data_IF_314852067381
#
_entry.id   IF_314852067381
#
_cell.length_a   1.000
_cell.length_b   1.000
_cell.length_c   1.000
_cell.angle_alpha   90.00
_cell.angle_beta   90.00
_cell.angle_gamma   90.00
#
_symmetry.space_group_name_H-M   'P 1'
#
loop_
_entity.id
_entity.type
_entity.pdbx_description
1 polymer ?
#
# COMPACT_ATOMS: atom_id res chain seq x y z
N UNK A 1 -1.66 10.59 -12.80
CA UNK A 1 -2.97 9.50 -12.76
C UNK A 1 -3.63 8.87 -11.17
N UNK A 2 -4.87 8.53 -11.19
CA UNK A 2 -5.33 8.05 -10.15
C UNK A 2 -4.57 6.55 -10.67
N UNK A 3 -3.92 5.55 -9.27
CA UNK A 3 -3.18 4.69 -9.00
C UNK A 3 -4.32 3.62 -10.22
N UNK A 4 -4.18 2.88 -10.81
CA UNK A 4 -5.06 2.25 -11.63
C UNK A 4 -5.40 0.87 -11.19
N UNK A 5 -5.60 0.97 -9.63
CA UNK A 5 -6.27 -0.42 -8.81
C UNK A 5 -7.52 -0.15 -8.36
N UNK A 6 -8.11 -1.37 -8.54
CA UNK A 6 -9.50 -1.40 -9.02
C UNK A 6 -9.86 -2.04 -7.38
N UNK A 7 -11.01 -1.23 -6.82
CA UNK A 7 -11.44 -1.45 -5.13
C UNK A 7 -13.36 -1.60 -5.66
N UNK A 8 -13.41 -2.72 -4.76
CA UNK A 8 -14.84 -3.02 -4.58
C UNK A 8 -14.80 -3.13 -2.64
N UNK A 9 -15.62 -2.05 -2.58
CA UNK A 9 -16.26 -1.88 -1.38
C UNK A 9 -17.89 -2.40 -1.72
N UNK A 10 -17.62 -3.31 -0.16
CA UNK A 10 -19.12 -3.99 -0.06
C UNK A 10 -19.09 -3.78 1.62
N UNK A 11 -20.45 -2.91 2.50
CA UNK A 11 -21.48 -2.92 2.80
C UNK A 11 -22.66 -2.17 3.28
N UNK A 12 -23.10 -2.97 3.89
CA UNK A 12 -24.96 -2.60 3.96
C UNK A 12 -25.12 -1.40 3.92
N UNK A 13 -23.95 -0.33 4.41
CA UNK A 13 -24.33 1.06 5.33
C UNK A 13 -23.91 1.77 4.09
N UNK A 14 -24.79 2.36 2.87
CA UNK A 14 -24.31 3.44 2.13
C UNK A 14 -23.75 4.67 2.80
N UNK A 15 -23.86 4.76 3.66
CA UNK A 15 -22.86 6.27 4.56
C UNK A 15 -21.49 5.67 4.35
N UNK A 16 -21.43 4.45 5.20
CA UNK A 16 -20.23 4.39 4.94
C UNK A 16 -19.68 3.98 3.51
N UNK A 17 -20.47 3.05 2.69
CA UNK A 17 -19.80 2.99 0.94
C UNK A 17 -19.58 4.20 0.59
N UNK A 18 -19.95 5.89 0.71
CA UNK A 18 -19.83 6.80 0.09
C UNK A 18 -18.55 7.76 1.06
N UNK A 19 -18.31 7.59 2.12
CA UNK A 19 -17.58 8.19 3.30
C UNK A 19 -16.57 7.32 2.19
N UNK A 20 -15.87 6.44 2.48
CA UNK A 20 -14.52 5.21 2.40
C UNK A 20 -14.81 5.58 0.77
N UNK A 21 -15.39 5.51 0.10
CA UNK A 21 -15.19 5.80 -1.78
C UNK A 21 -14.80 7.11 -1.92
N UNK A 22 -15.18 8.52 -1.39
CA UNK A 22 -14.61 9.52 -1.39
C UNK A 22 -13.25 9.83 -0.57
N UNK A 23 -12.69 9.40 0.39
CA UNK A 23 -11.30 9.26 0.66
C UNK A 23 -10.41 8.01 -0.10
N UNK A 24 -11.03 7.11 -0.86
CA UNK A 24 -10.08 6.19 -1.84
C UNK A 24 -10.30 6.78 -3.20
N UNK A 25 -10.75 7.64 -3.66
CA UNK A 25 -11.04 7.79 -5.09
C UNK A 25 -9.53 8.99 -5.24
N UNK A 26 -8.62 9.01 -4.36
CA UNK A 26 -8.07 10.15 -4.55
C UNK A 26 -6.65 9.26 -5.06
N UNK A 27 -6.69 7.66 -4.54
CA UNK A 27 -5.40 6.95 -5.31
C UNK A 27 -6.19 5.49 -5.81
N UNK A 28 -7.21 5.21 -6.09
CA UNK A 28 -7.77 3.65 -6.59
C UNK A 28 -9.15 4.27 -7.28
N UNK A 29 -9.52 3.43 -8.17
CA UNK A 29 -11.22 3.24 -8.72
C UNK A 29 -11.68 2.49 -7.87
N UNK A 30 -13.11 2.95 -7.09
CA UNK A 30 -13.87 2.42 -6.70
C UNK A 30 -15.21 2.47 -6.93
N UNK A 31 -15.17 1.37 -6.86
CA UNK A 31 -16.77 0.46 -7.15
C UNK A 31 -17.62 0.19 -5.62
N UNK A 32 -18.62 0.02 -5.91
CA UNK A 32 -19.00 -0.03 -4.18
C UNK A 32 -20.48 -0.93 -4.78
N UNK A 33 -20.95 -1.56 -3.82
CA UNK A 33 -21.96 -2.57 -3.28
C UNK A 33 -22.32 -2.29 -2.25
N UNK A 34 -23.90 -2.77 -1.91
CA UNK A 34 -24.39 -3.14 -0.60
C UNK A 34 -24.80 -4.19 -0.23
N UNK A 35 -24.96 -5.45 -1.30
CA UNK A 35 -24.97 -6.99 -1.06
C UNK A 35 -24.09 -7.54 -1.16
N UNK A 36 -23.59 -8.84 -0.53
CA UNK A 36 -22.40 -9.39 -1.14
C UNK A 36 -22.77 -10.82 -2.04
N UNK A 37 -23.96 -10.62 -2.28
CA UNK A 37 -24.59 -11.87 -2.97
C UNK A 37 -24.02 -11.34 -5.03
N UNK A 38 -24.26 -9.62 -4.95
CA UNK A 38 -24.02 -9.17 -5.64
C UNK A 38 -22.29 -8.85 -5.71
N UNK A 39 -21.78 -8.33 -4.96
CA UNK A 39 -20.02 -8.31 -4.49
C UNK A 39 -19.56 -9.85 -5.01
N UNK A 40 -20.20 -10.64 -4.93
CA UNK A 40 -19.34 -12.53 -5.47
C UNK A 40 -19.50 -12.43 -6.80
N UNK A 41 -20.56 -11.71 -7.37
CA UNK A 41 -20.92 -12.06 -9.26
C UNK A 41 -19.74 -10.79 -9.60
N UNK A 42 -20.01 -9.81 -8.70
CA UNK A 42 -18.91 -8.49 -9.44
C UNK A 42 -17.49 -9.39 -9.59
N UNK A 43 -16.91 -9.69 -8.19
CA UNK A 43 -15.58 -10.36 -8.03
C UNK A 43 -15.16 -11.19 -9.34
N UNK A 44 -16.12 -11.98 -9.16
CA UNK A 44 -15.28 -13.12 -10.67
C UNK A 44 -15.76 -11.94 -11.94
N UNK A 45 -16.69 -11.58 -12.44
CA UNK A 45 -16.72 -10.74 -13.25
C UNK A 45 -15.85 -9.66 -13.73
N UNK A 46 -15.55 -8.50 -13.25
CA UNK A 46 -14.52 -7.58 -13.08
C UNK A 46 -13.45 -7.98 -12.52
N UNK A 47 -12.86 -9.05 -11.77
CA UNK A 47 -11.68 -9.17 -10.86
C UNK A 47 -11.14 -7.82 -10.40
N UNK A 48 -11.28 -7.37 -9.46
CA UNK A 48 -11.06 -6.25 -8.66
C UNK A 48 -9.61 -6.77 -8.18
N UNK A 49 -8.93 -5.63 -7.81
CA UNK A 49 -7.64 -5.60 -7.45
C UNK A 49 -7.41 -6.39 -6.39
N UNK A 50 -8.69 -5.36 -5.49
CA UNK A 50 -9.07 -5.32 -3.91
C UNK A 50 -10.04 -5.27 -3.48
N UNK A 51 -10.84 -6.40 -2.32
CA UNK A 51 -12.03 -5.97 -2.16
C UNK A 51 -12.38 -5.42 -0.35
N UNK A 52 -13.05 -5.00 -0.08
CA UNK A 52 -13.05 -4.13 1.52
C UNK A 52 -14.81 -4.45 1.50
N UNK A 53 -14.71 -5.69 2.44
CA UNK A 53 -15.97 -5.80 2.93
C UNK A 53 -15.87 -5.79 4.72
N UNK A 54 -17.66 -4.99 4.44
CA UNK A 54 -17.94 -5.43 6.04
C UNK A 54 -18.52 -6.82 6.54
N UNK A 55 -18.11 -7.48 7.79
CA UNK A 55 -18.66 -8.87 8.45
C UNK A 55 -20.17 -8.81 8.40
N UNK A 56 -20.29 -7.58 9.13
CA UNK A 56 -21.72 -7.85 9.83
C UNK A 56 -22.65 -6.91 8.88
N UNK A 57 -23.21 -8.04 7.23
CA UNK A 57 -24.05 -7.61 6.29
C UNK A 57 -25.34 -9.01 6.39
N UNK A 58 -26.52 -8.59 5.78
CA UNK A 58 -27.57 -8.55 6.09
C UNK A 58 -27.35 -10.12 4.86
N UNK A 59 -27.82 -11.34 5.01
CA UNK A 59 -27.97 -12.74 4.44
C UNK A 59 -26.58 -13.28 3.93
N UNK A 60 -25.72 -12.37 3.28
CA UNK A 60 -24.33 -12.85 3.06
C UNK A 60 -23.63 -12.42 4.26
N UNK A 61 -22.95 -12.99 5.54
CA UNK A 61 -21.98 -12.24 6.00
C UNK A 61 -20.22 -11.77 5.26
N UNK A 62 -19.67 -11.08 5.81
CA UNK A 62 -18.39 -10.45 5.11
C UNK A 62 -17.40 -12.15 5.17
N UNK A 63 -17.72 -12.88 6.13
CA UNK A 63 -16.72 -14.22 6.37
C UNK A 63 -17.11 -14.95 5.27
N UNK A 64 -18.83 -15.52 4.52
CA UNK A 64 -19.00 -16.34 4.24
C UNK A 64 -18.58 -15.83 2.62
N UNK A 65 -18.95 -14.19 2.50
CA UNK A 65 -18.14 -13.54 0.62
C UNK A 65 -16.73 -13.84 0.89
N UNK A 66 -15.90 -14.12 1.75
CA UNK A 66 -14.28 -14.34 1.81
C UNK A 66 -13.99 -15.65 1.43
N UNK A 67 -14.65 -16.61 2.13
CA UNK A 67 -14.86 -18.15 1.92
C UNK A 67 -15.17 -18.62 0.19
N UNK A 68 -16.24 -17.70 -0.57
CA UNK A 68 -17.01 -17.90 -1.69
C UNK A 68 -15.75 -17.55 -2.46
N UNK A 69 -15.07 -16.45 -2.49
CA UNK A 69 -14.15 -15.73 -3.16
C UNK A 69 -13.32 -16.93 -2.72
N UNK A 70 -12.39 -17.07 -2.07
CA UNK A 70 -11.05 -18.01 -2.03
C UNK A 70 -11.33 -19.15 -2.23
N UNK A 71 -12.78 -20.31 -2.77
CA UNK A 71 -12.79 -21.19 -3.24
C UNK A 71 -12.93 -21.32 -4.36
N UNK A 72 -13.04 -20.14 -5.12
CA UNK A 72 -12.87 -20.50 -6.71
C UNK A 72 -11.63 -19.64 -7.46
N UNK A 73 -11.34 -20.93 -8.35
CA UNK A 73 -10.00 -19.95 -9.02
C UNK A 73 -9.97 -18.86 -9.68
N UNK A 74 -11.28 -18.64 -10.05
CA UNK A 74 -11.60 -17.30 -10.90
C UNK A 74 -10.92 -15.95 -9.65
N UNK A 75 -11.64 -16.12 -8.23
CA UNK A 75 -11.43 -14.94 -7.69
C UNK A 75 -10.46 -15.06 -6.53
N UNK A 76 -9.86 -16.47 -6.12
CA UNK A 76 -9.21 -16.99 -4.78
C UNK A 76 -8.10 -16.10 -4.67
N UNK A 77 -7.27 -15.38 -5.32
CA UNK A 77 -5.94 -14.35 -6.00
C UNK A 77 -6.29 -13.09 -5.14
N UNK A 78 -7.52 -12.56 -5.37
CA UNK A 78 -8.46 -11.54 -4.61
C UNK A 78 -8.13 -11.33 -3.40
N UNK A 79 -6.99 -10.13 -3.27
CA UNK A 79 -6.91 -9.75 -1.29
C UNK A 79 -7.91 -9.26 -1.45
N UNK A 80 -8.40 -9.50 -0.26
CA UNK A 80 -9.98 -9.20 0.73
C UNK A 80 -9.33 -8.72 2.38
N UNK A 81 -9.74 -7.53 2.65
CA UNK A 81 -9.83 -7.15 3.81
C UNK A 81 -10.74 -6.43 4.28
N UNK A 82 -11.24 -7.13 5.46
CA UNK A 82 -12.93 -7.53 6.39
C UNK A 82 -12.57 -6.04 7.96
N UNK A 83 -14.08 -5.33 7.35
CA UNK A 83 -13.86 -4.38 8.85
C UNK A 83 -15.01 -5.56 9.82
N UNK A 84 -14.57 -5.65 10.91
CA UNK A 84 -15.37 -5.71 11.63
C UNK A 84 -15.11 -5.11 12.68
N UNK A 85 -15.53 -5.68 14.71
CA UNK A 85 -15.83 -5.44 15.50
C UNK A 85 -14.68 -5.87 16.14
N UNK A 86 -13.89 -5.33 16.96
CA UNK A 86 -12.66 -5.90 17.85
C UNK A 86 -12.98 -7.58 18.45
N UNK A 87 -14.06 -7.66 18.64
CA UNK A 87 -15.13 -8.73 19.35
C UNK A 87 -14.77 -10.36 18.38
N UNK A 88 -15.55 -9.69 16.84
CA UNK A 88 -15.38 -10.67 16.46
C UNK A 88 -14.24 -10.83 15.80
N UNK A 89 -13.42 -10.06 15.25
CA UNK A 89 -12.17 -10.34 14.89
C UNK A 89 -11.52 -11.11 15.83
N UNK A 90 -11.62 -11.41 16.96
CA UNK A 90 -10.96 -12.01 18.00
C UNK A 90 -11.50 -13.92 17.78
N UNK A 91 -12.70 -13.53 18.45
CA UNK A 91 -13.46 -14.67 18.27
C UNK A 91 -14.13 -15.30 17.19
N UNK A 92 -14.58 -14.68 16.10
CA UNK A 92 -15.31 -15.26 15.05
C UNK A 92 -14.49 -15.62 13.67
N UNK A 93 -13.02 -14.45 13.61
CA UNK A 93 -12.68 -14.51 12.30
C UNK A 93 -10.96 -14.73 12.40
N UNK A 94 -11.12 -15.38 13.70
CA UNK A 94 -9.37 -16.18 13.66
C UNK A 94 -9.11 -16.73 12.89
N UNK A 95 -9.84 -17.84 13.13
CA UNK A 95 -9.96 -18.74 11.76
C UNK A 95 -9.46 -18.80 10.51
N UNK A 96 -9.74 -17.58 10.20
CA UNK A 96 -9.27 -17.22 9.03
C UNK A 96 -8.45 -15.40 8.38
N UNK A 97 -7.85 -15.28 9.80
CA UNK A 97 -6.93 -14.31 9.69
C UNK A 97 -5.75 -14.36 9.22
N UNK A 98 -5.64 -15.98 8.28
CA UNK A 98 -4.21 -15.89 7.53
C UNK A 98 -4.70 -15.99 6.14
N UNK A 99 -6.01 -15.95 5.65
CA UNK A 99 -6.49 -15.57 4.63
C UNK A 99 -7.01 -14.45 4.03
N UNK A 100 -7.57 -13.36 4.90
CA UNK A 100 -7.39 -11.73 4.80
C UNK A 100 -6.14 -11.64 4.84
N UNK A 101 -6.14 -10.23 3.68
CA UNK A 101 -4.91 -9.43 3.73
C UNK A 101 -4.72 -8.52 5.31
N UNK A 102 -5.75 -8.01 5.63
CA UNK A 102 -5.90 -7.49 6.51
C UNK A 102 -7.23 -6.89 7.26
N UNK A 103 -7.29 -6.60 8.55
CA UNK A 103 -8.68 -6.02 9.35
C UNK A 103 -8.87 -4.52 8.89
N UNK A 104 -9.91 -4.04 8.98
CA UNK A 104 -10.51 -2.54 9.69
C UNK A 104 -11.10 -2.44 11.08
N UNK A 105 -10.78 -2.60 12.23
CA UNK A 105 -11.55 -2.33 13.70
C UNK A 105 -12.52 -1.56 13.34
N UNK A 106 -13.91 -1.87 13.47
CA UNK A 106 -15.16 -1.15 13.84
C UNK A 106 -15.07 -0.76 15.35
N UNK A 107 -15.79 0.72 15.93
CA UNK A 107 -15.53 1.91 15.34
C UNK A 107 -14.21 2.17 14.88
N UNK A 108 -13.83 2.87 13.09
CA UNK A 108 -12.34 3.72 13.10
C UNK A 108 -13.04 4.86 12.13
N UNK A 109 -11.73 5.90 12.77
CA UNK A 109 -11.39 7.26 11.72
C UNK A 109 -11.16 7.21 10.30
N UNK A 110 -11.78 7.89 9.62
CA UNK A 110 -11.87 7.15 8.16
C UNK A 110 -10.20 7.96 7.59
N UNK A 111 -9.69 8.66 8.27
CA UNK A 111 -8.35 9.23 7.59
C UNK A 111 -7.31 7.29 8.23
N UNK A 112 -7.62 6.76 9.27
CA UNK A 112 -6.73 5.72 9.83
C UNK A 112 -7.36 4.47 8.89
N UNK A 113 -8.08 4.44 8.47
CA UNK A 113 -8.58 3.20 7.72
C UNK A 113 -8.45 3.77 6.02
N UNK A 114 -8.46 5.15 5.39
CA UNK A 114 -7.85 5.01 4.50
C UNK A 114 -6.60 4.40 4.10
N UNK A 115 -5.72 5.13 5.34
CA UNK A 115 -4.04 4.90 4.94
C UNK A 115 -3.65 3.60 5.20
N UNK A 116 -4.35 2.90 6.09
CA UNK A 116 -4.27 1.75 6.37
C UNK A 116 -4.38 0.80 4.15
N UNK A 117 -5.97 1.35 4.36
CA UNK A 117 -5.83 0.94 2.70
C UNK A 117 -4.99 1.06 1.44
N UNK A 118 -4.34 2.73 1.72
CA UNK A 118 -3.16 3.29 1.21
C UNK A 118 -2.40 1.99 1.08
N UNK A 119 -1.71 1.76 1.95
CA UNK A 119 -0.79 0.41 2.36
C UNK A 119 -0.96 -0.68 0.86
N UNK A 120 -2.00 -0.86 1.11
CA UNK A 120 -2.51 -2.30 0.56
C UNK A 120 -2.90 -2.13 -0.90
N UNK A 121 -3.46 -0.71 -1.40
CA UNK A 121 -3.26 -0.50 -2.50
C UNK A 121 -1.82 -0.32 -3.56
N UNK A 122 -1.22 0.54 -2.70
CA UNK A 122 0.30 0.64 -3.10
C UNK A 122 1.13 -0.60 -3.58
N UNK A 123 1.24 -1.73 -2.24
CA UNK A 123 1.54 -2.56 -2.53
C UNK A 123 0.89 -3.41 -3.80
N UNK A 124 -0.06 -3.89 -3.66
CA UNK A 124 -1.02 -4.31 -5.32
C UNK A 124 -0.41 -3.40 -6.31
N UNK A 125 -0.48 -2.12 -6.37
CA UNK A 125 -0.19 -1.08 -7.33
C UNK A 125 1.71 -1.91 -8.14
N UNK A 126 2.41 -1.94 -7.43
CA UNK A 126 3.85 -2.03 -7.56
C UNK A 126 3.84 -3.72 -8.07
N UNK A 127 3.12 -4.45 -7.45
CA UNK A 127 2.72 -5.63 -8.11
C UNK A 127 2.26 -5.74 -9.19
N UNK A 128 0.80 -5.49 -9.80
CA UNK A 128 0.53 -4.90 -11.17
C UNK A 128 1.86 -4.39 -11.92
N UNK A 129 2.77 -3.50 -11.45
CA UNK A 129 3.24 -2.82 -12.66
C UNK A 129 4.37 -3.84 -12.86
N UNK A 130 5.24 -4.83 -12.01
CA UNK A 130 5.95 -5.78 -11.98
C UNK A 130 5.64 -7.10 -12.70
N UNK A 131 4.12 -6.61 -13.00
CA UNK A 131 3.31 -8.11 -14.00
C UNK A 131 3.43 -7.60 -15.52
N UNK A 132 3.41 -6.55 -15.44
CA UNK A 132 2.90 -6.07 -16.66
C UNK A 132 4.01 -5.54 -17.36
N UNK A 133 5.32 -5.64 -16.90
CA UNK A 133 6.77 -5.47 -17.71
C UNK A 133 7.08 -7.17 -18.19
N UNK A 134 6.76 -7.92 -18.56
CA UNK A 134 6.81 -9.36 -18.59
C UNK A 134 8.53 -9.12 -19.46
N UNK A 135 9.45 -9.66 -18.79
CA UNK A 135 10.70 -9.67 -19.27
C UNK A 135 11.86 -9.18 -19.16
N UNK A 136 11.48 -7.38 -18.31
CA UNK A 136 12.59 -6.55 -17.51
C UNK A 136 11.99 -6.93 -16.26
N UNK A 137 13.56 -7.18 -15.84
CA UNK A 137 13.45 -7.18 -14.35
C UNK A 137 13.51 -5.81 -13.06
N UNK A 138 13.17 -5.07 -14.06
CA UNK A 138 13.06 -3.21 -14.19
C UNK A 138 12.13 -2.63 -14.47
N UNK A 139 11.46 -2.27 -13.33
CA UNK A 139 10.46 -1.36 -12.80
C UNK A 139 10.53 -0.23 -12.63
N UNK A 140 9.66 0.52 -13.53
CA UNK A 140 10.00 2.40 -13.31
C UNK A 140 8.79 3.12 -13.47
N UNK A 141 8.76 4.05 -12.91
CA UNK A 141 7.67 5.29 -11.99
C UNK A 141 8.15 6.57 -12.13
N UNK A 142 7.32 7.17 -11.67
CA UNK A 142 6.97 8.89 -10.90
C UNK A 142 6.96 8.67 -9.19
N UNK A 143 7.69 9.40 -8.81
CA UNK A 143 7.72 9.69 -7.25
C UNK A 143 6.02 10.61 -6.83
N UNK A 144 5.58 11.89 -7.82
CA UNK A 144 4.30 11.95 -7.55
C UNK A 144 3.01 10.90 -7.63
N UNK A 145 3.75 10.21 -8.44
CA UNK A 145 2.48 8.90 -7.72
C UNK A 145 2.50 8.10 -6.74
N UNK A 146 4.01 7.49 -6.48
CA UNK A 146 3.78 6.68 -5.41
C UNK A 146 5.62 7.38 -4.57
N UNK A 147 5.58 8.61 -3.21
CA UNK A 147 6.56 8.69 -2.82
C UNK A 147 7.49 7.94 -2.28
N UNK A 148 8.79 8.30 -1.63
CA UNK A 148 9.73 7.22 -1.79
C UNK A 148 9.43 6.59 -0.23
N UNK A 149 8.54 7.07 1.16
CA UNK A 149 8.26 6.46 1.77
C UNK A 149 7.33 5.31 1.49
N UNK A 150 6.21 5.77 0.63
CA UNK A 150 5.48 4.67 -0.29
C UNK A 150 6.32 3.75 -0.50
N UNK A 151 7.23 4.22 -1.15
CA UNK A 151 7.76 3.01 -1.96
C UNK A 151 8.79 1.93 -1.10
N UNK A 152 9.32 2.48 -0.10
CA UNK A 152 9.99 1.67 0.87
C UNK A 152 8.75 1.06 2.07
N UNK A 153 7.91 1.13 2.21
CA UNK A 153 6.62 0.39 2.82
C UNK A 153 6.68 -0.64 2.12
N UNK A 154 6.23 -0.64 0.74
CA UNK A 154 5.84 -1.30 -0.03
C UNK A 154 6.49 -2.55 -0.38
N UNK A 155 8.04 -2.12 -0.44
CA UNK A 155 9.45 -3.14 -0.71
C UNK A 155 9.17 -4.15 0.96
N UNK A 156 9.23 -3.05 1.61
CA UNK A 156 9.50 -3.71 2.89
C UNK A 156 7.94 -5.02 3.27
N UNK A 157 7.19 -4.24 3.19
CA UNK A 157 5.94 -5.22 2.65
C UNK A 157 5.63 -6.46 2.16
N UNK A 158 6.17 -6.51 1.00
CA UNK A 158 6.43 -7.09 -0.04
C UNK A 158 7.48 -8.25 0.26
N UNK A 159 8.50 -7.90 0.98
CA UNK A 159 9.43 -8.59 1.20
C UNK A 159 10.73 -8.76 -0.07
N UNK A 160 10.20 -7.78 -0.36
CA UNK A 160 11.04 -7.99 -1.79
C UNK A 160 12.91 -8.01 -1.73
N UNK A 161 13.69 -8.59 -2.67
CA UNK A 161 14.98 -8.57 -2.78
C UNK A 161 14.80 -7.71 -4.12
N UNK A 162 15.78 -6.07 -4.53
CA UNK A 162 15.77 -5.77 -5.52
C UNK A 162 16.80 -4.21 -4.91
N UNK A 163 17.31 -3.80 -6.32
CA UNK A 163 17.72 -2.51 -5.87
C UNK A 163 16.84 -1.30 -6.90
N UNK A 164 16.48 -0.10 -5.98
CA UNK A 164 15.75 1.05 -5.59
C UNK A 164 16.48 1.98 -6.42
N UNK A 165 16.42 2.96 -7.63
CA UNK A 165 17.30 3.94 -7.76
C UNK A 165 16.83 5.27 -7.87
N UNK A 166 16.52 5.97 -7.68
CA UNK A 166 16.04 7.13 -7.11
C UNK A 166 16.45 8.45 -8.04
N UNK A 167 15.91 9.50 -8.76
CA UNK A 167 16.62 10.40 -9.90
C UNK A 167 15.63 11.18 -9.81
N UNK A 168 16.01 12.76 -8.86
CA UNK A 168 15.41 14.01 -8.87
C UNK A 168 16.18 15.33 -9.78
N UNK A 169 15.99 15.30 -11.11
CA UNK A 169 17.15 16.71 -11.68
C UNK A 169 18.27 15.62 -11.54
N UNK A 170 18.97 16.26 -10.67
CA UNK A 170 20.74 15.90 -10.57
C UNK A 170 21.29 14.98 -9.80
N UNK A 171 20.05 14.96 -8.67
CA UNK A 171 20.23 14.04 -8.21
C UNK A 171 19.99 12.78 -8.26
N UNK A 172 20.87 11.81 -7.57
CA UNK A 172 20.71 10.44 -8.01
C UNK A 172 21.07 9.76 -6.17
N UNK A 173 20.02 8.72 -5.53
CA UNK A 173 20.51 8.13 -4.55
C UNK A 173 19.98 6.74 -5.21
N UNK A 174 20.33 5.45 -5.03
CA UNK A 174 20.92 4.04 -4.93
C UNK A 174 20.57 3.26 -3.54
N UNK A 175 19.57 2.47 -3.53
CA UNK A 175 19.30 1.55 -2.15
C UNK A 175 19.23 0.35 -2.49
N UNK A 176 19.47 -0.51 -2.10
CA UNK A 176 19.54 -2.68 -1.86
C UNK A 176 18.79 -2.72 -1.02
N UNK A 177 17.98 -3.86 -1.53
CA UNK A 177 16.90 -4.45 -0.41
C UNK A 177 17.40 -6.14 -0.66
N UNK A 178 17.28 -6.79 0.52
CA UNK A 178 17.12 -7.92 1.02
C UNK A 178 16.20 -8.54 1.87
N UNK A 179 14.84 -9.12 1.52
CA UNK A 179 13.88 -9.56 2.17
C UNK A 179 13.48 -8.42 2.49
N UNK A 180 13.25 -7.49 1.97
CA UNK A 180 12.15 -6.25 1.84
C UNK A 180 13.09 -5.11 2.99
N UNK A 181 13.89 -5.54 3.83
CA UNK A 181 15.29 -4.75 4.69
C UNK A 181 15.94 -4.20 3.90
N UNK A 182 16.36 -2.94 3.69
CA UNK A 182 17.14 -1.84 3.10
C UNK A 182 18.75 -2.36 4.11
N UNK A 183 19.41 -2.70 3.29
CA UNK A 183 20.87 -3.15 3.65
C UNK A 183 22.21 -2.13 3.23
N UNK A 184 21.85 -1.66 2.35
CA UNK A 184 22.72 -0.60 1.92
C UNK A 184 22.21 0.55 1.03
N UNK A 185 22.94 1.73 1.34
CA UNK A 185 22.50 3.13 0.35
C UNK A 185 23.28 4.06 0.37
N UNK A 186 23.00 4.67 -1.10
CA UNK A 186 24.19 5.44 -1.70
C UNK A 186 23.20 6.63 -1.87
N UNK A 187 24.18 8.48 -1.70
CA UNK A 187 23.53 8.85 -2.22
C UNK A 187 24.96 10.28 -2.23
N UNK A 188 25.47 10.06 -3.42
CA UNK A 188 26.94 11.39 -3.73
C UNK A 188 27.74 10.55 -2.84
N UNK A 189 28.57 10.97 -1.86
CA UNK A 189 28.94 11.15 -0.77
C UNK A 189 28.79 10.14 0.82
N UNK A 190 27.44 10.35 0.28
CA UNK A 190 26.64 9.37 2.03
C UNK A 190 26.09 8.09 1.54
N UNK A 191 26.90 6.77 2.75
CA UNK A 191 25.59 5.90 2.69
C UNK A 191 25.48 5.62 3.84
N UNK A 192 24.51 4.71 3.98
CA UNK A 192 23.32 3.90 4.75
C UNK A 192 22.64 4.95 5.39
N UNK A 193 22.27 5.20 6.77
CA UNK A 193 21.15 5.51 7.11
C UNK A 193 21.07 7.32 6.71
N UNK A 194 22.17 8.13 6.95
CA UNK A 194 22.04 9.74 6.42
C UNK A 194 21.22 9.48 4.93
N UNK A 195 21.86 8.77 3.72
CA UNK A 195 21.51 8.54 2.47
C UNK A 195 20.03 8.78 2.24
N UNK A 196 19.68 7.89 2.95
CA UNK A 196 18.00 7.14 2.88
C UNK A 196 17.43 8.84 3.10
N UNK A 197 17.74 9.14 4.39
CA UNK A 197 17.00 10.64 5.05
C UNK A 197 17.50 11.71 4.12
N UNK A 198 17.98 11.83 3.37
CA UNK A 198 18.41 12.95 2.34
C UNK A 198 17.16 12.95 1.05
N UNK A 199 16.57 11.36 0.81
CA UNK A 199 15.75 11.28 -0.15
C UNK A 199 14.38 11.24 0.34
N UNK A 200 14.22 10.80 1.29
CA UNK A 200 12.62 10.37 2.21
C UNK A 200 11.65 11.67 2.10
N UNK A 201 12.06 12.28 1.95
CA UNK A 201 10.85 13.03 1.76
C UNK A 201 10.86 13.66 0.41
N UNK A 202 11.27 13.00 -0.75
CA UNK A 202 11.15 13.44 -2.10
C UNK A 202 9.84 13.03 -2.50
N UNK A 203 9.15 14.19 -3.17
CA UNK A 203 8.19 13.72 -3.52
C UNK A 203 7.76 14.34 -5.44
N UNK A 204 9.34 14.11 -5.74
CA UNK A 204 9.06 14.49 -7.57
C UNK A 204 10.68 13.73 -8.16
N UNK A 205 10.37 13.17 -9.19
CA UNK A 205 11.44 12.44 -10.06
C UNK A 205 10.79 11.57 -10.12
N UNK A 206 11.60 10.20 -10.00
CA UNK A 206 11.33 9.12 -10.89
C UNK A 206 12.68 8.12 -9.93
N UNK A 207 11.58 6.61 -10.34
CA UNK A 207 11.98 5.47 -9.43
C UNK A 207 12.43 4.81 -10.54
N UNK A 208 13.11 3.71 -10.34
CA UNK A 208 13.59 2.05 -10.89
C UNK A 208 13.58 1.57 -10.36
N UNK A 209 13.09 0.41 -10.20
CA UNK A 209 12.97 -1.10 -9.30
C UNK A 209 13.56 -2.25 -10.22
N UNK A 210 15.34 -2.46 -9.69
CA UNK A 210 15.69 -4.13 -10.78
C UNK A 210 15.80 -5.11 -9.61
N UNK A 211 14.84 -5.86 -10.19
CA UNK A 211 14.49 -7.19 -9.05
C UNK A 211 15.78 -7.90 -9.14
N UNK A 212 16.88 -7.72 -10.17
CA UNK A 212 17.79 -8.50 -10.12
C UNK A 212 19.14 -7.91 -9.62
N UNK A 213 18.78 -7.12 -9.09
CA UNK A 213 20.01 -6.10 -8.12
C UNK A 213 20.34 -6.18 -6.68
N UNK A 214 21.34 -6.77 -6.59
CA UNK A 214 21.80 -6.77 -5.28
C UNK A 214 22.91 -6.30 -5.03
N UNK A 215 23.02 -5.75 -3.33
CA UNK A 215 24.44 -5.77 -2.59
C UNK A 215 24.89 -6.47 -1.36
N UNK A 216 25.95 -7.08 -1.13
CA UNK A 216 26.85 -7.19 -0.13
C UNK A 216 27.14 -6.20 0.30
N UNK A 217 27.05 -4.67 0.38
CA UNK A 217 27.41 -3.75 1.15
C UNK A 217 26.31 -3.74 2.62
N UNK A 218 26.85 -3.51 3.42
CA UNK A 218 25.55 -3.35 4.76
C UNK A 218 26.51 -2.08 5.65
N UNK A 219 25.75 -0.76 4.88
CA UNK A 219 26.02 0.38 5.87
C UNK A 219 24.30 1.15 5.95
N UNK A 220 23.35 0.22 6.15
CA UNK A 220 22.28 0.50 6.89
C UNK A 220 22.29 0.09 8.40
N UNK A 221 22.30 0.65 9.33
CA UNK A 221 22.52 0.46 10.83
C UNK A 221 21.00 0.79 11.76
N UNK A 222 19.96 1.24 11.47
CA UNK A 222 18.73 0.73 11.78
C UNK A 222 17.68 0.08 11.15
N UNK A 223 16.82 -0.44 12.00
CA UNK A 223 15.50 -1.48 11.10
C UNK A 223 15.18 -0.05 10.06
N UNK A 224 14.38 -0.89 9.44
CA UNK A 224 13.15 -0.44 8.49
C UNK A 224 12.32 0.37 9.08
N UNK A 225 11.62 -0.35 10.07
CA UNK A 225 10.40 0.41 11.34
C UNK A 225 11.04 1.99 11.46
N UNK A 226 12.73 2.02 11.87
CA UNK A 226 13.61 3.20 12.34
C UNK A 226 13.84 4.07 11.52
N UNK A 227 13.85 3.87 10.09
CA UNK A 227 14.11 4.58 9.02
C UNK A 227 12.76 5.27 8.49
N UNK A 228 11.56 4.48 8.32
CA UNK A 228 10.08 4.65 8.26
C UNK A 228 9.71 5.82 8.99
N UNK A 229 9.74 5.35 10.76
CA UNK A 229 9.95 6.22 11.18
C UNK A 229 10.19 7.75 11.68
N UNK A 230 11.45 7.91 11.32
CA UNK A 230 12.36 9.26 11.18
C UNK A 230 11.60 9.68 9.45
N UNK A 231 11.65 9.15 8.78
CA UNK A 231 11.23 9.50 7.67
C UNK A 231 9.36 10.42 7.56
N UNK A 232 9.07 9.74 8.48
CA UNK A 232 7.44 10.43 9.17
C UNK A 232 7.83 11.57 9.95
N UNK A 233 8.69 11.26 10.66
CA UNK A 233 9.50 12.73 11.70
C UNK A 233 9.56 13.87 10.44
N UNK A 234 10.78 13.37 9.22
CA UNK A 234 11.35 14.91 8.65
C UNK A 234 10.26 15.06 7.34
N UNK A 235 9.13 14.18 7.44
CA UNK A 235 8.27 14.87 6.45
C UNK A 235 6.72 15.21 7.19
N UNK A 236 6.91 15.47 8.44
CA UNK A 236 5.99 16.34 9.03
C UNK A 236 6.40 17.78 9.44
N UNK A 237 7.90 17.49 9.69
CA UNK A 237 8.65 19.00 10.04
C UNK A 237 9.01 19.40 8.59
N UNK A 238 8.93 19.29 7.64
CA UNK A 238 8.97 19.76 5.69
C UNK A 238 7.92 20.66 5.21
N UNK A 239 6.68 20.05 5.99
CA UNK A 239 5.55 19.97 5.75
C UNK A 239 4.92 21.31 6.64
N UNK A 240 5.76 21.53 7.70
CA UNK A 240 5.34 22.35 8.82
C UNK A 240 6.29 23.84 8.45
N UNK A 241 7.43 23.68 8.01
CA UNK A 241 7.86 24.64 7.31
C UNK A 241 7.62 25.11 6.09
N UNK A 242 6.44 24.56 5.71
CA UNK A 242 5.95 25.08 3.94
C UNK A 242 5.13 25.63 4.38
N UNK A 243 3.91 25.36 5.79
CA UNK A 243 2.69 25.93 5.89
C UNK A 243 2.99 27.72 6.79
N UNK A 244 4.20 27.67 7.97
CA UNK A 244 5.10 28.97 8.45
C UNK A 244 5.43 29.90 6.76
N UNK A 245 5.84 29.41 5.72
CA UNK A 245 6.38 30.64 4.78
C UNK A 245 5.34 30.92 4.47
N UNK A 246 4.16 30.01 3.77
CA UNK A 246 2.30 30.56 3.10
C UNK A 246 2.11 31.46 3.89
N UNK A 247 1.79 31.41 5.09
CA UNK A 247 1.51 32.55 6.38
C UNK A 247 2.14 33.76 6.40
N UNK A 248 3.97 33.69 6.04
CA UNK A 248 4.64 34.99 6.06
C UNK A 248 4.54 35.66 5.03
N UNK A 249 4.22 35.19 3.88
CA UNK A 249 4.18 35.77 2.23
C UNK A 249 2.46 36.19 1.96
#
# INVERSE_FOLDING_TARGET
>A
MPNNVKVLLVDDNPMILEMLRQALAHFSVVQTLTDAADALLKAIEDKPDLIIADYSMAGMDGRQLLQKIKSRNASAGIPVILMASKTDINEKLKAVQDTVEDFIEKPFFLKEAAAKIKKVVDKISLEKMAREAPGESVLRGSLAQMNVLDLLQSLDMGRKTCSLSLTNGNDKCKMFFTDGQINHAVYDDLKGDPAVYKVITWTAGSFEIDFAGSSSEQTITQSSQGLLLEGLRLLDEANRDTEENVLEA
#
